data_IF_632765755556
#
_entry.id   IF_632765755556
#
_cell.length_a   1.000
_cell.length_b   1.000
_cell.length_c   1.000
_cell.angle_alpha   90.00
_cell.angle_beta   90.00
_cell.angle_gamma   90.00
#
_symmetry.space_group_name_H-M   'P 1'
#
loop_
_entity.id
_entity.type
_entity.pdbx_description
1 polymer ?
#
# COMPACT_ATOMS: atom_id res chain seq x y z
N UNK A 1 4.81 21.74 -1.67
CA UNK A 1 3.53 21.59 -1.91
C UNK A 1 3.99 20.56 -3.56
N UNK A 2 3.79 19.40 -3.56
CA UNK A 2 4.32 18.43 -4.62
C UNK A 2 3.17 19.13 -6.10
N UNK A 3 4.03 19.29 -6.78
CA UNK A 3 3.39 19.70 -8.26
C UNK A 3 2.46 18.18 -8.79
N UNK A 4 1.75 18.01 -9.27
CA UNK A 4 0.79 17.44 -9.95
C UNK A 4 1.97 16.57 -10.71
N UNK A 5 2.66 17.52 -11.69
CA UNK A 5 4.10 16.28 -12.29
C UNK A 5 4.53 15.16 -11.88
N UNK A 6 5.22 16.07 -10.92
CA UNK A 6 6.66 15.56 -10.09
C UNK A 6 6.11 13.79 -9.49
N UNK A 7 4.46 13.75 -9.15
CA UNK A 7 3.73 12.59 -8.63
C UNK A 7 3.60 11.83 -10.09
N UNK A 8 3.06 12.30 -11.22
CA UNK A 8 3.00 11.65 -12.79
C UNK A 8 4.39 10.74 -12.89
N UNK A 9 5.71 11.47 -12.46
CA UNK A 9 6.29 10.77 -13.06
C UNK A 9 7.52 9.84 -12.09
N UNK A 10 6.99 9.91 -10.45
CA UNK A 10 7.84 8.84 -9.64
C UNK A 10 6.49 7.77 -9.98
N UNK A 11 5.08 7.87 -9.84
CA UNK A 11 4.22 6.81 -10.04
C UNK A 11 4.48 6.14 -11.27
N UNK A 12 5.30 6.13 -12.59
CA UNK A 12 5.97 5.09 -13.69
C UNK A 12 6.93 4.70 -13.27
N UNK A 13 7.43 4.95 -12.13
CA UNK A 13 8.73 4.44 -11.96
C UNK A 13 9.21 3.19 -10.93
N UNK A 14 8.18 3.45 -9.75
CA UNK A 14 7.62 2.82 -8.23
C UNK A 14 7.01 1.82 -8.74
N UNK A 15 7.24 0.32 -9.16
CA UNK A 15 6.16 -0.57 -9.02
C UNK A 15 6.15 -0.78 -7.52
N UNK A 16 5.55 -2.08 -7.57
CA UNK A 16 4.81 -2.80 -6.16
C UNK A 16 5.68 -4.01 -6.49
N UNK A 17 6.90 -4.34 -4.69
CA UNK A 17 7.41 -5.36 -4.84
C UNK A 17 8.37 -5.38 -5.72
N UNK A 18 9.37 -4.05 -5.59
CA UNK A 18 10.13 -4.15 -6.22
C UNK A 18 11.02 -3.01 -5.40
N UNK A 19 12.88 -3.64 -5.42
CA UNK A 19 13.45 -2.66 -4.75
C UNK A 19 14.25 -1.25 -5.55
N UNK A 20 14.44 -0.52 -5.14
CA UNK A 20 14.66 0.73 -5.58
C UNK A 20 16.19 1.73 -4.97
N UNK A 21 17.35 2.02 -5.59
CA UNK A 21 18.22 2.62 -5.21
C UNK A 21 17.42 4.22 -5.34
N UNK A 22 17.47 4.84 -4.12
CA UNK A 22 16.18 6.16 -3.90
C UNK A 22 17.28 7.38 -3.74
N UNK A 23 17.87 8.05 -4.47
CA UNK A 23 19.34 8.93 -3.91
C UNK A 23 18.62 11.09 -4.18
N UNK A 24 19.13 11.60 -3.58
CA UNK A 24 18.62 12.69 -3.37
C UNK A 24 17.10 13.34 -3.59
N UNK A 25 16.39 12.10 -2.55
CA UNK A 25 15.42 12.66 -2.06
C UNK A 25 15.45 14.28 -0.51
N UNK A 26 14.84 15.22 -0.10
CA UNK A 26 14.70 16.10 0.85
C UNK A 26 14.08 14.98 2.29
N UNK A 27 15.11 14.86 3.44
CA UNK A 27 14.41 14.37 4.45
C UNK A 27 13.76 15.40 5.78
N UNK A 28 12.57 15.20 5.67
CA UNK A 28 12.11 16.09 6.51
C UNK A 28 11.43 15.52 8.13
N UNK A 29 11.66 15.67 9.29
CA UNK A 29 10.72 15.32 10.46
C UNK A 29 8.97 14.94 10.30
N UNK A 30 8.63 13.96 10.53
CA UNK A 30 7.20 13.04 10.24
C UNK A 30 6.52 14.76 11.15
N UNK A 31 5.89 15.32 10.18
CA UNK A 31 4.53 16.57 11.13
C UNK A 31 3.49 15.36 10.49
N UNK A 32 3.33 14.45 9.92
CA UNK A 32 1.91 14.26 9.19
C UNK A 32 1.25 13.51 10.41
N UNK A 33 -0.17 14.05 9.91
CA UNK A 33 -1.40 13.55 10.68
C UNK A 33 -1.78 12.14 10.67
N UNK A 34 -1.25 11.44 9.63
CA UNK A 34 -1.10 9.96 8.89
C UNK A 34 -0.12 9.14 10.14
N UNK A 35 -0.42 7.96 11.01
CA UNK A 35 0.31 7.36 11.99
C UNK A 35 1.39 6.46 10.83
N UNK A 36 2.58 7.02 11.05
CA UNK A 36 3.48 6.13 10.20
C UNK A 36 2.99 4.63 10.58
N UNK A 37 3.53 3.73 9.62
CA UNK A 37 4.31 2.40 9.15
C UNK A 37 4.57 1.57 10.53
N UNK A 38 5.78 2.11 11.23
CA UNK A 38 5.91 2.01 12.41
C UNK A 38 6.44 3.36 13.38
N UNK A 39 6.27 3.49 14.77
CA UNK A 39 6.69 4.25 15.53
C UNK A 39 7.82 4.72 15.70
N UNK A 40 9.04 4.17 15.10
CA UNK A 40 10.26 4.25 14.79
C UNK A 40 10.42 5.18 13.39
N UNK A 41 9.64 5.29 12.52
CA UNK A 41 9.78 6.36 11.58
C UNK A 41 9.25 7.67 12.06
N UNK A 42 11.00 8.57 12.63
CA UNK A 42 10.70 9.63 13.13
C UNK A 42 11.05 10.64 11.69
N UNK A 43 11.37 10.05 10.82
CA UNK A 43 11.10 11.29 9.22
C UNK A 43 10.49 10.50 8.27
N UNK A 44 10.10 11.60 7.23
CA UNK A 44 9.50 11.22 5.92
C UNK A 44 10.51 11.93 4.61
N UNK A 45 11.17 11.19 3.58
CA UNK A 45 11.37 11.40 2.31
C UNK A 45 10.12 12.29 1.81
N UNK A 46 10.54 13.43 1.22
CA UNK A 46 9.90 13.97 0.11
C UNK A 46 10.66 13.90 -1.46
N UNK A 47 10.29 13.10 -2.10
CA UNK A 47 10.65 12.51 -3.63
C UNK A 47 10.29 13.98 -4.59
N UNK A 48 11.04 14.68 -5.05
CA UNK A 48 11.01 15.80 -6.37
C UNK A 48 11.53 14.96 -7.10
N UNK A 49 11.38 16.38 -8.58
CA UNK A 49 12.52 16.27 -9.69
C UNK A 49 13.87 16.03 -10.02
N UNK A 50 14.58 16.38 -8.73
CA UNK A 50 15.93 16.12 -8.33
C UNK A 50 16.23 14.98 -7.91
N UNK A 51 15.73 13.70 -7.27
CA UNK A 51 15.70 12.57 -6.40
C UNK A 51 15.74 11.49 -7.90
N UNK A 52 16.63 11.13 -8.07
CA UNK A 52 16.81 9.86 -8.88
C UNK A 52 16.66 8.14 -8.07
N UNK A 53 16.01 7.78 -9.06
CA UNK A 53 15.35 6.75 -8.66
C UNK A 53 15.98 5.65 -9.96
N UNK A 54 16.39 4.53 -9.43
CA UNK A 54 17.36 3.70 -9.99
C UNK A 54 16.13 2.16 -9.46
N UNK A 55 16.16 1.40 -10.22
CA UNK A 55 15.95 -0.27 -9.94
C UNK A 55 16.94 -1.07 -9.64
N UNK A 56 16.86 -1.69 -8.29
CA UNK A 56 18.64 -2.35 -8.64
C UNK A 56 18.35 -3.96 -8.66
N UNK A 57 19.70 -4.21 -9.87
CA UNK A 57 19.40 -5.32 -9.96
C UNK A 57 19.22 -6.42 -9.36
N UNK A 58 18.38 -7.37 -9.90
CA UNK A 58 17.88 -8.72 -9.05
C UNK A 58 18.64 -9.51 -8.17
N UNK A 59 20.19 -9.49 -8.27
CA UNK A 59 20.97 -10.03 -7.13
C UNK A 59 21.05 -9.29 -6.02
N UNK A 60 20.63 -8.08 -6.14
CA UNK A 60 20.44 -6.91 -4.77
C UNK A 60 19.42 -6.95 -4.62
N UNK A 61 18.97 -7.54 -4.75
CA UNK A 61 17.06 -7.64 -4.82
C UNK A 61 17.01 -7.62 -3.06
N UNK A 62 16.55 -6.42 -2.36
CA UNK A 62 16.48 -7.16 -0.87
C UNK A 62 15.32 -7.83 -0.96
N UNK A 63 15.49 -9.06 -0.45
CA UNK A 63 14.41 -9.82 -0.34
C UNK A 63 13.40 -9.29 0.93
N UNK A 64 12.13 -8.50 0.54
CA UNK A 64 11.33 -8.23 1.04
C UNK A 64 10.76 -9.98 1.72
N UNK A 65 11.29 -9.95 3.15
CA UNK A 65 11.21 -11.04 3.92
C UNK A 65 9.35 -10.46 4.03
N UNK A 66 8.30 -11.48 3.14
CA UNK A 66 7.06 -11.04 3.80
C UNK A 66 6.88 -11.84 4.91
N UNK A 67 7.83 -11.94 6.03
CA UNK A 67 7.75 -11.89 7.59
C UNK A 67 7.61 -10.51 7.71
N UNK A 68 6.99 -9.79 7.62
CA UNK A 68 5.92 -9.44 8.57
C UNK A 68 4.92 -10.42 7.88
N UNK A 69 4.75 -11.43 9.10
CA UNK A 69 3.72 -12.29 9.25
C UNK A 69 2.64 -11.41 9.36
N UNK A 70 2.21 -10.95 8.74
CA UNK A 70 0.21 -10.98 8.61
C UNK A 70 -0.04 -12.25 9.15
N UNK A 71 -0.24 -11.86 10.45
CA UNK A 71 -0.67 -13.10 11.22
C UNK A 71 -1.85 -12.99 10.06
N UNK A 72 -2.44 -14.47 9.70
CA UNK A 72 -3.49 -14.81 8.48
C UNK A 72 -4.72 -14.94 9.92
N UNK A 73 -5.66 -14.12 9.78
CA UNK A 73 -6.27 -13.94 10.70
C UNK A 73 -7.48 -15.08 10.16
N UNK A 74 -7.80 -15.92 11.05
CA UNK A 74 -8.63 -17.45 10.37
C UNK A 74 -10.15 -16.34 9.95
N UNK A 75 -10.46 -17.33 9.04
CA UNK A 75 -11.27 -16.59 8.67
C UNK A 75 -12.88 -16.38 9.21
N UNK A 76 -13.24 -16.82 10.74
CA UNK A 76 -13.89 -17.33 11.44
C UNK A 76 -13.68 -16.08 12.36
N UNK A 77 -12.70 -15.84 12.63
CA UNK A 77 -12.52 -13.76 13.65
C UNK A 77 -13.03 -13.27 12.42
N UNK A 78 -13.25 -13.27 11.51
CA UNK A 78 -13.54 -12.35 11.21
C UNK A 78 -14.74 -10.94 11.51
N UNK A 79 -15.53 -11.48 11.83
CA UNK A 79 -17.11 -11.01 12.69
C UNK A 79 -16.61 -10.33 14.13
N UNK A 80 -15.64 -10.84 14.48
CA UNK A 80 -14.95 -10.24 15.73
C UNK A 80 -13.91 -9.26 15.30
N UNK A 81 -13.55 -8.91 14.51
CA UNK A 81 -12.49 -8.01 13.98
C UNK A 81 -13.13 -6.97 13.18
N UNK A 82 -14.03 -7.28 12.75
CA UNK A 82 -14.92 -6.06 11.66
C UNK A 82 -15.15 -4.70 12.62
N UNK A 83 -15.26 -4.59 13.38
CA UNK A 83 -15.55 -3.45 14.43
C UNK A 83 -14.22 -3.29 15.15
N UNK A 84 -12.95 -3.90 14.72
CA UNK A 84 -11.90 -3.10 15.22
C UNK A 84 -11.46 -2.19 14.19
N UNK A 85 -10.80 -1.01 14.63
CA UNK A 85 -10.41 0.34 13.54
C UNK A 85 -8.85 -0.87 12.82
N UNK A 86 -8.91 -2.22 13.02
CA UNK A 86 -7.26 -2.54 12.98
C UNK A 86 -7.46 -3.43 11.48
N UNK A 87 -6.17 -3.33 10.88
CA UNK A 87 -6.04 -4.27 10.11
C UNK A 87 -6.16 -5.45 9.75
N UNK A 88 -7.17 -6.02 8.97
CA UNK A 88 -7.28 -7.78 8.90
C UNK A 88 -6.77 -8.02 7.54
N UNK A 89 -5.88 -9.40 7.60
CA UNK A 89 -5.32 -9.97 6.82
C UNK A 89 -5.87 -11.29 6.56
N UNK A 90 -6.58 -11.73 5.58
CA UNK A 90 -7.18 -13.04 4.90
C UNK A 90 -6.78 -14.03 3.92
N UNK A 91 -6.78 -14.86 3.76
CA UNK A 91 -6.28 -15.68 2.50
C UNK A 91 -7.52 -15.97 1.89
N UNK A 92 -8.54 -16.15 0.79
CA UNK A 92 -9.79 -16.87 0.28
C UNK A 92 -9.44 -17.04 -0.79
N UNK A 93 -10.49 -18.17 -1.48
CA UNK A 93 -10.59 -18.41 -2.83
C UNK A 93 -11.84 -17.17 -3.43
N UNK A 94 -11.32 -16.57 -4.51
CA UNK A 94 -12.62 -15.66 -5.32
C UNK A 94 -13.35 -16.97 -5.82
N UNK A 95 -14.37 -16.48 -5.37
CA UNK A 95 -15.46 -17.37 -6.32
C UNK A 95 -16.31 -16.51 -7.39
N UNK A 96 -16.51 -15.46 -7.02
CA UNK A 96 -17.27 -14.95 -7.93
C UNK A 96 -16.72 -12.67 -7.76
N UNK A 97 -16.53 -12.20 -9.05
CA UNK A 97 -16.38 -11.08 -8.46
C UNK A 97 -17.54 -10.27 -9.43
N UNK A 98 -17.90 -9.46 -8.97
CA UNK A 98 -19.29 -8.83 -9.36
C UNK A 98 -19.37 -7.90 -10.50
N UNK A 99 -20.03 -6.94 -11.25
CA UNK A 99 -20.31 -6.60 -12.15
C UNK A 99 -19.59 -4.87 -11.62
N UNK A 100 -18.75 -4.44 -11.64
CA UNK A 100 -17.51 -2.80 -11.75
C UNK A 100 -19.54 -1.85 -11.32
N UNK A 101 -19.34 -1.59 -10.46
CA UNK A 101 -20.38 -0.47 -9.51
C UNK A 101 -19.90 1.01 -9.62
N UNK A 102 -20.40 2.39 -10.09
CA UNK A 102 -20.16 3.57 -9.73
C UNK A 102 -20.57 4.17 -8.44
N UNK A 103 -19.44 4.22 -7.29
CA UNK A 103 -20.50 4.74 -5.94
C UNK A 103 -20.35 6.08 -6.22
N UNK A 104 -20.90 7.22 -5.76
CA UNK A 104 -21.07 8.45 -5.49
C UNK A 104 -21.14 8.76 -4.18
N UNK A 105 -19.29 9.25 -3.60
CA UNK A 105 -19.27 9.39 -2.03
C UNK A 105 -18.80 10.97 -2.20
N UNK A 106 -19.94 11.74 -1.46
CA UNK A 106 -19.04 13.32 -1.23
C UNK A 106 -18.98 13.58 -2.30
N UNK A 107 -18.98 13.91 -3.54
CA UNK A 107 -18.56 14.63 -4.74
C UNK A 107 -17.49 13.99 -4.96
N UNK A 108 -17.31 12.89 -4.81
CA UNK A 108 -16.24 12.01 -5.71
C UNK A 108 -16.59 10.84 -6.34
N UNK A 109 -16.51 9.92 -6.96
CA UNK A 109 -16.94 8.56 -7.95
C UNK A 109 -15.65 8.42 -7.67
N UNK A 110 -16.06 7.04 -7.20
CA UNK A 110 -15.22 5.64 -7.11
C UNK A 110 -16.27 4.83 -7.72
N UNK A 111 -15.06 3.53 -8.57
CA UNK A 111 -15.15 2.41 -8.73
C UNK A 111 -15.33 1.21 -7.77
N UNK A 112 -16.37 0.86 -7.44
CA UNK A 112 -16.37 -0.48 -6.72
C UNK A 112 -16.31 -1.79 -7.43
N UNK A 113 -15.58 -2.65 -6.75
CA UNK A 113 -16.03 -4.46 -7.26
C UNK A 113 -16.35 -5.02 -6.17
N UNK A 114 -17.39 -6.09 -5.77
CA UNK A 114 -17.47 -6.56 -4.67
C UNK A 114 -17.11 -7.99 -4.80
N UNK A 115 -16.58 -8.69 -4.39
CA UNK A 115 -16.18 -10.03 -4.57
C UNK A 115 -16.86 -11.09 -3.54
N UNK A 116 -17.29 -12.33 -3.84
CA UNK A 116 -17.83 -13.27 -3.22
C UNK A 116 -16.33 -14.14 -2.73
N UNK A 117 -15.94 -14.29 -1.85
CA UNK A 117 -14.78 -15.29 -1.12
C UNK A 117 -15.07 -16.11 -0.11
N UNK A 118 -14.49 -17.73 -0.93
CA UNK A 118 -14.55 -18.30 0.13
C UNK A 118 -13.24 -18.73 1.17
N UNK A 119 -13.61 -19.67 2.23
CA UNK A 119 -12.04 -20.02 3.10
C UNK A 119 -11.56 -21.19 1.97
N UNK A 120 -10.34 -21.59 2.28
CA UNK A 120 -9.85 -23.03 1.84
C UNK A 120 -10.38 -24.24 2.58
N UNK A 121 -10.32 -23.66 3.69
CA UNK A 121 -10.75 -24.35 5.04
C UNK A 121 -12.57 -25.45 4.89
#
# INVERSE_FOLDING_TARGET
>A
MANSRDIDQVDRVLDLNKTYNITNAVVLPSKYNVQPPSPHYKYVWMLSRQTYIEKVPDSDEIEISNKQEDTLTAFHEFYNLIGTKCPINFMAIVLEKMPREYISVKGTAKTAYEFTVVNEE
#
